data_IF_380258493909
#
_entry.id   IF_380258493909
#
_cell.length_a   1.000
_cell.length_b   1.000
_cell.length_c   1.000
_cell.angle_alpha   90.00
_cell.angle_beta   90.00
_cell.angle_gamma   90.00
#
_symmetry.space_group_name_H-M   'P 1'
#
loop_
_entity.id
_entity.type
_entity.pdbx_description
1 polymer ?
#
# COMPACT_ATOMS: atom_id res chain seq x y z
N UNK A 1 -6.16 -19.59 -10.30
CA UNK A 1 -5.96 -21.12 -9.81
C UNK A 1 -4.48 -21.17 -10.65
N UNK A 2 -3.98 -22.39 -9.88
CA UNK A 2 -2.50 -22.58 -10.60
C UNK A 2 -3.34 -24.23 -11.70
N UNK A 3 -2.77 -23.79 -12.89
CA UNK A 3 -3.25 -24.37 -14.06
C UNK A 3 -2.08 -25.53 -14.77
N UNK A 4 -0.45 -24.82 -14.36
CA UNK A 4 0.73 -25.81 -14.67
C UNK A 4 2.17 -25.49 -14.02
N UNK A 5 2.55 -26.45 -13.88
CA UNK A 5 3.81 -25.92 -12.56
C UNK A 5 4.97 -25.66 -13.65
N UNK A 6 6.01 -24.96 -13.20
CA UNK A 6 7.12 -25.34 -13.74
C UNK A 6 7.99 -26.53 -13.15
N UNK A 7 9.04 -26.21 -14.42
CA UNK A 7 9.83 -27.75 -14.08
C UNK A 7 11.28 -27.49 -12.49
N UNK A 8 10.80 -28.18 -11.26
CA UNK A 8 11.37 -27.72 -10.39
C UNK A 8 10.34 -27.18 -9.64
N UNK A 9 9.17 -26.73 -9.75
CA UNK A 9 8.16 -25.79 -8.32
C UNK A 9 7.96 -26.90 -7.85
N UNK A 10 8.32 -26.70 -6.44
CA UNK A 10 7.61 -27.44 -5.01
C UNK A 10 6.46 -26.81 -4.44
N UNK A 11 5.69 -27.11 -3.52
CA UNK A 11 4.97 -26.57 -2.46
C UNK A 11 3.56 -25.68 -3.12
N UNK A 12 3.09 -25.82 -4.23
CA UNK A 12 2.12 -25.57 -5.42
C UNK A 12 1.58 -26.81 -5.80
N UNK A 13 0.26 -27.11 -6.51
CA UNK A 13 -0.17 -27.69 -6.95
C UNK A 13 -1.35 -27.72 -7.87
N UNK A 14 -1.78 -28.62 -9.45
CA UNK A 14 -2.62 -27.47 -9.99
C UNK A 14 -4.16 -27.33 -9.15
N UNK A 15 -4.47 -26.54 -9.31
CA UNK A 15 -6.02 -26.55 -8.75
C UNK A 15 -6.01 -25.42 -7.90
N UNK A 16 -4.75 -25.18 -6.99
CA UNK A 16 -4.79 -24.44 -5.74
C UNK A 16 -4.78 -23.20 -6.25
N UNK A 17 -5.94 -22.48 -5.45
CA UNK A 17 -6.37 -21.16 -5.51
C UNK A 17 -5.22 -20.33 -4.99
N UNK A 18 -4.76 -19.48 -5.57
CA UNK A 18 -3.59 -18.51 -4.97
C UNK A 18 -4.04 -16.82 -5.36
N UNK A 19 -3.26 -16.38 -5.65
CA UNK A 19 -2.74 -14.83 -5.33
C UNK A 19 -1.14 -14.56 -6.17
N UNK A 20 -0.71 -14.04 -6.65
CA UNK A 20 0.62 -13.68 -6.95
C UNK A 20 0.87 -12.16 -7.41
N UNK A 21 2.34 -11.89 -6.60
CA UNK A 21 2.92 -10.41 -7.10
C UNK A 21 3.47 -10.42 -8.48
N UNK A 22 2.68 -9.92 -9.70
CA UNK A 22 3.06 -9.51 -10.58
C UNK A 22 4.38 -8.61 -11.00
N UNK A 23 5.10 -8.62 -11.92
CA UNK A 23 5.60 -7.14 -12.42
C UNK A 23 5.03 -6.60 -13.60
N UNK A 24 4.04 -7.23 -13.79
CA UNK A 24 3.08 -6.57 -15.06
C UNK A 24 1.89 -7.36 -16.15
N UNK A 25 1.25 -7.61 -16.62
CA UNK A 25 1.00 -8.60 -17.38
C UNK A 25 -0.62 -8.93 -17.02
N UNK A 26 -0.84 -8.36 -16.08
CA UNK A 26 -1.68 -8.93 -15.40
C UNK A 26 -3.33 -8.70 -15.94
N UNK A 27 -3.78 -7.96 -16.83
CA UNK A 27 -4.55 -8.08 -17.74
C UNK A 27 -5.03 -9.29 -18.56
N UNK A 28 -4.99 -10.16 -17.95
CA UNK A 28 -4.51 -11.92 -19.11
C UNK A 28 -5.50 -13.00 -18.31
N UNK A 29 -6.34 -13.79 -18.85
CA UNK A 29 -6.64 -15.00 -18.62
C UNK A 29 -5.61 -16.12 -17.64
N UNK A 30 -4.42 -15.94 -18.33
CA UNK A 30 -3.10 -16.33 -18.18
C UNK A 30 -1.67 -16.24 -17.80
N UNK A 31 -1.14 -16.41 -16.76
CA UNK A 31 -0.15 -15.47 -16.71
C UNK A 31 0.90 -16.08 -15.78
N UNK A 32 2.18 -16.22 -16.24
CA UNK A 32 3.26 -17.09 -16.26
C UNK A 32 3.97 -15.94 -14.80
N UNK A 33 4.45 -16.61 -13.73
CA UNK A 33 4.56 -15.85 -12.76
C UNK A 33 6.23 -16.83 -12.12
N UNK A 34 6.96 -16.72 -11.45
CA UNK A 34 8.12 -16.91 -10.59
C UNK A 34 7.25 -17.28 -9.36
N UNK A 35 7.44 -18.90 -8.95
CA UNK A 35 7.12 -19.60 -8.05
C UNK A 35 7.00 -18.83 -6.28
N UNK A 36 7.50 -18.09 -6.24
CA UNK A 36 8.41 -17.74 -4.91
C UNK A 36 7.92 -15.93 -4.96
N UNK A 37 6.39 -15.20 -6.05
CA UNK A 37 5.90 -14.52 -5.89
C UNK A 37 4.08 -14.94 -5.60
N UNK A 38 4.10 -16.46 -5.95
CA UNK A 38 2.51 -17.46 -5.86
C UNK A 38 2.39 -17.48 -4.25
N UNK A 39 1.20 -17.46 -4.13
CA UNK A 39 0.59 -17.56 -2.36
C UNK A 39 -0.33 -18.30 -2.41
N UNK A 40 -0.53 -18.94 -1.30
CA UNK A 40 -1.91 -19.38 -1.21
C UNK A 40 -2.86 -18.18 -1.02
N UNK A 41 -4.55 -18.13 -1.26
CA UNK A 41 -4.90 -17.38 -0.50
C UNK A 41 -5.07 -17.13 0.83
N UNK A 42 -6.01 -16.43 1.62
CA UNK A 42 -5.78 -16.14 2.99
C UNK A 42 -7.54 -16.79 2.83
N UNK A 43 -7.24 -18.02 3.65
CA UNK A 43 -8.68 -18.78 4.10
C UNK A 43 -9.79 -17.90 4.26
N UNK A 44 -10.62 -18.09 3.61
CA UNK A 44 -11.94 -16.84 3.89
C UNK A 44 -12.20 -15.62 2.94
N UNK A 45 -10.80 -15.81 2.13
CA UNK A 45 -11.09 -14.62 0.94
C UNK A 45 -11.30 -15.09 -0.46
N UNK A 46 -12.31 -14.60 -0.89
CA UNK A 46 -12.73 -15.02 -2.29
C UNK A 46 -11.81 -14.70 -2.98
N UNK A 47 -11.39 -15.13 -4.47
CA UNK A 47 -10.52 -15.01 -5.57
C UNK A 47 -10.83 -13.61 -5.78
N UNK A 48 -11.91 -12.69 -6.25
CA UNK A 48 -11.79 -11.58 -6.27
C UNK A 48 -10.99 -10.45 -5.47
N UNK A 49 -11.11 -10.83 -4.17
CA UNK A 49 -10.84 -9.88 -2.96
C UNK A 49 -9.46 -10.37 -2.85
N UNK A 50 -8.78 -11.71 -3.02
CA UNK A 50 -7.24 -11.99 -2.89
C UNK A 50 -6.69 -11.24 -4.67
N UNK A 51 -7.44 -11.27 -5.76
CA UNK A 51 -6.66 -10.28 -6.58
C UNK A 51 -6.14 -8.80 -6.42
N UNK A 52 -7.01 -8.51 -5.43
CA UNK A 52 -6.68 -7.23 -4.85
C UNK A 52 -5.12 -6.94 -4.02
N UNK A 53 -4.59 -7.86 -2.99
CA UNK A 53 -4.20 -8.25 -2.12
C UNK A 53 -2.61 -8.06 -2.44
N UNK A 54 -1.60 -8.38 -3.25
CA UNK A 54 -0.56 -9.00 -3.36
C UNK A 54 0.43 -7.58 -3.55
N UNK A 55 -0.34 -6.76 -4.84
CA UNK A 55 0.19 -5.49 -4.74
C UNK A 55 0.36 -4.28 -3.78
N UNK A 56 -0.65 -4.14 -3.64
CA UNK A 56 -0.83 -2.86 -2.30
C UNK A 56 -0.48 -3.65 -0.75
N UNK A 57 -0.25 -4.31 -0.57
CA UNK A 57 0.15 -5.45 0.71
C UNK A 57 1.37 -5.32 0.61
N UNK A 58 2.04 -6.15 -0.54
CA UNK A 58 3.69 -6.20 -0.44
C UNK A 58 4.37 -4.85 -0.77
N UNK A 59 3.64 -3.96 -1.32
CA UNK A 59 4.09 -2.56 -1.48
C UNK A 59 4.12 -1.34 0.07
N UNK A 60 2.56 -1.94 1.42
CA UNK A 60 2.95 -1.34 2.61
C UNK A 60 3.84 -1.99 3.08
N UNK A 61 3.91 -3.53 3.17
CA UNK A 61 4.87 -4.41 4.07
C UNK A 61 6.26 -3.89 3.60
N UNK A 62 6.56 -3.94 2.28
CA UNK A 62 8.10 -3.71 2.24
C UNK A 62 8.52 -2.38 2.45
N UNK A 63 7.95 -1.39 2.65
CA UNK A 63 7.91 0.53 2.39
C UNK A 63 7.81 0.75 4.01
N UNK A 64 6.79 0.00 4.41
CA UNK A 64 6.40 0.47 6.01
C UNK A 64 7.27 -0.05 7.03
N UNK A 65 6.91 -1.36 6.97
CA UNK A 65 7.41 -2.41 7.90
C UNK A 65 8.88 -2.99 7.70
N UNK A 66 9.34 -3.65 6.04
CA UNK A 66 10.73 -4.05 6.31
C UNK A 66 11.89 -2.71 6.29
N UNK A 67 11.12 -1.89 5.34
CA UNK A 67 12.54 -0.64 4.76
C UNK A 67 11.97 0.34 5.81
N UNK A 68 10.94 0.53 6.58
CA UNK A 68 11.33 1.97 7.32
C UNK A 68 11.13 1.42 9.02
N UNK A 69 10.83 0.44 9.01
CA UNK A 69 10.92 -0.26 10.29
C UNK A 69 9.72 0.17 11.40
N UNK A 70 8.19 0.57 10.94
CA UNK A 70 7.36 0.95 11.72
C UNK A 70 7.58 0.04 12.94
N UNK A 71 7.10 0.74 14.53
CA UNK A 71 7.38 0.02 15.65
C UNK A 71 5.87 0.64 15.95
N UNK A 72 5.19 -0.40 17.08
CA UNK A 72 4.08 -0.10 17.99
C UNK A 72 4.31 1.17 18.65
N UNK A 73 3.60 2.19 18.64
CA UNK A 73 3.41 3.63 19.30
C UNK A 73 4.30 4.38 18.78
N UNK A 74 4.86 4.36 17.11
CA UNK A 74 5.49 5.13 16.44
C UNK A 74 4.15 5.90 15.84
N UNK A 75 3.80 7.02 14.87
CA UNK A 75 3.00 7.42 13.70
C UNK A 75 3.55 7.83 12.39
N UNK A 76 2.43 6.81 11.64
CA UNK A 76 2.79 6.32 10.15
C UNK A 76 1.82 8.01 9.60
N UNK A 77 2.31 8.73 9.14
CA UNK A 77 1.99 9.21 8.11
C UNK A 77 1.73 8.97 6.64
N UNK A 78 0.53 8.42 5.99
CA UNK A 78 0.08 8.19 4.75
C UNK A 78 -0.56 9.51 3.69
N UNK A 79 0.11 9.66 2.15
CA UNK A 79 -0.78 9.96 2.28
C UNK A 79 -1.24 9.40 0.94
N UNK A 80 -2.78 10.24 0.26
CA UNK A 80 -3.78 9.18 -0.42
C UNK A 80 -4.66 8.11 0.50
N UNK A 81 -4.95 8.63 1.44
CA UNK A 81 -5.55 7.61 2.72
C UNK A 81 -6.78 6.60 2.13
N UNK A 82 -7.26 7.13 0.93
CA UNK A 82 -8.61 6.60 0.06
C UNK A 82 -8.00 5.65 -0.76
N UNK A 83 -6.66 5.82 -1.14
CA UNK A 83 -6.16 4.75 -2.24
C UNK A 83 -6.04 3.25 -1.76
N UNK A 84 -5.81 2.27 -2.37
CA UNK A 84 -5.76 0.76 -1.99
C UNK A 84 -4.75 0.49 -1.19
N UNK A 85 -3.44 1.75 -1.51
CA UNK A 85 -2.12 2.13 -0.54
C UNK A 85 -2.50 2.06 0.84
N UNK A 86 -3.57 3.11 0.70
CA UNK A 86 -3.65 4.09 1.46
C UNK A 86 -5.15 3.21 2.80
N UNK A 87 -5.85 3.16 1.89
CA UNK A 87 -6.58 1.80 3.04
C UNK A 87 -5.46 0.58 3.15
N UNK A 88 -4.74 -0.15 2.90
CA UNK A 88 -3.83 -1.22 3.16
C UNK A 88 -2.96 -0.63 4.28
N UNK A 89 -2.49 0.40 4.56
CA UNK A 89 -1.37 1.26 5.25
C UNK A 89 -2.20 1.33 6.43
N UNK A 90 -3.40 2.10 6.45
CA UNK A 90 -4.26 2.28 7.87
C UNK A 90 -4.66 1.25 8.88
N UNK A 91 -5.22 0.19 7.82
CA UNK A 91 -5.27 -1.16 8.51
C UNK A 91 -4.04 -1.96 9.21
N UNK A 92 -2.89 -2.02 8.19
CA UNK A 92 -1.85 -2.44 8.96
C UNK A 92 -1.21 -1.80 9.99
N UNK A 93 -1.19 -0.57 9.89
CA UNK A 93 -0.22 0.40 11.06
C UNK A 93 -1.23 -0.14 11.91
N UNK A 94 -2.61 -0.02 12.27
CA UNK A 94 -3.68 0.28 13.21
C UNK A 94 -3.22 -1.31 13.78
N UNK A 95 -3.22 -2.51 12.95
CA UNK A 95 -3.17 -3.83 13.50
C UNK A 95 -1.64 -3.86 14.32
N UNK A 96 -0.78 -3.57 13.94
CA UNK A 96 0.62 -3.56 14.94
C UNK A 96 0.34 -2.18 15.40
N UNK A 97 -0.05 -1.41 16.15
CA UNK A 97 -0.39 -1.02 17.17
C UNK A 97 0.21 0.59 16.99
N UNK A 98 0.67 1.24 15.83
CA UNK A 98 0.51 2.56 15.44
C UNK A 98 -0.44 3.31 15.28
N UNK A 99 0.08 4.87 15.63
CA UNK A 99 -0.99 5.66 15.21
C UNK A 99 -1.04 6.04 13.59
N UNK A 100 -1.77 6.58 12.99
CA UNK A 100 -2.06 7.14 11.42
C UNK A 100 -2.62 8.51 11.37
N UNK A 101 -1.72 8.88 10.94
CA UNK A 101 -2.31 10.26 10.26
C UNK A 101 -2.37 10.06 8.73
N UNK A 102 -3.33 10.51 8.07
CA UNK A 102 -3.69 10.09 6.78
C UNK A 102 -4.26 11.85 5.96
N UNK A 103 -4.20 11.93 5.20
CA UNK A 103 -4.29 12.75 4.12
C UNK A 103 -5.78 12.45 2.85
N UNK A 104 -6.13 12.77 2.58
CA UNK A 104 -7.65 12.26 1.92
C UNK A 104 -7.80 14.25 0.98
N UNK A 105 -8.71 14.33 -0.33
CA UNK A 105 -9.37 15.23 -0.97
C UNK A 105 -10.36 15.64 -0.85
N UNK A 106 -11.48 14.62 0.24
CA UNK A 106 -12.76 14.91 0.25
C UNK A 106 -13.75 14.82 1.76
N UNK A 107 -14.84 14.61 2.11
CA UNK A 107 -14.82 14.99 3.06
C UNK A 107 -15.77 13.13 3.45
N UNK A 108 -16.30 12.83 2.22
CA UNK A 108 -17.18 11.44 2.17
C UNK A 108 -15.51 10.17 2.55
N UNK A 109 -14.20 10.64 2.23
CA UNK A 109 -13.48 10.32 1.66
C UNK A 109 -12.58 10.19 3.18
N UNK A 110 -12.92 10.99 4.06
CA UNK A 110 -12.32 11.26 5.14
C UNK A 110 -13.31 10.43 6.43
N UNK A 111 -14.34 10.12 6.21
CA UNK A 111 -15.27 8.96 6.56
C UNK A 111 -14.76 8.15 6.90
N UNK A 112 -15.06 7.55 5.65
CA UNK A 112 -14.43 5.94 5.12
C UNK A 112 -13.01 5.82 5.77
N UNK A 113 -11.51 6.36 5.55
CA UNK A 113 -10.61 6.15 6.49
C UNK A 113 -10.63 6.15 7.88
N UNK A 114 -11.80 6.98 8.46
CA UNK A 114 -11.55 6.91 9.96
C UNK A 114 -12.08 5.73 10.46
N UNK A 115 -13.39 4.95 9.74
CA UNK A 115 -13.50 3.89 9.89
C UNK A 115 -12.40 2.52 10.17
N UNK A 116 -11.48 2.73 9.22
CA UNK A 116 -10.55 2.00 9.04
C UNK A 116 -8.92 1.99 10.09
N UNK A 117 -9.74 3.17 10.70
CA UNK A 117 -8.89 3.51 12.76
C UNK A 117 -7.88 4.26 12.44
N UNK A 118 -8.00 5.41 10.77
CA UNK A 118 -6.98 6.44 11.42
C UNK A 118 -7.44 7.33 12.17
N UNK A 119 -6.36 8.08 12.95
CA UNK A 119 -6.56 8.27 14.45
C UNK A 119 -6.36 10.06 13.90
N UNK A 120 -5.84 10.62 13.19
CA UNK A 120 -6.01 11.64 12.40
C UNK A 120 -6.17 11.81 10.48
N UNK A 121 -7.21 12.30 10.53
CA UNK A 121 -8.17 12.57 8.69
C UNK A 121 -7.55 14.15 8.56
N UNK A 122 -6.50 14.36 7.39
CA UNK A 122 -6.39 15.79 6.91
C UNK A 122 -6.66 16.05 5.62
N UNK A 123 -7.95 16.82 5.54
CA UNK A 123 -8.56 16.95 4.04
C UNK A 123 -7.03 18.00 3.58
N UNK A 124 -6.44 17.37 2.54
CA UNK A 124 -5.32 18.28 1.73
C UNK A 124 -5.80 19.65 1.16
N UNK A 125 -7.28 19.81 1.15
CA UNK A 125 -7.87 21.40 0.54
C UNK A 125 -7.78 22.13 1.16
N UNK A 126 -8.35 21.91 2.27
CA UNK A 126 -8.47 22.69 3.30
C UNK A 126 -7.63 23.18 4.67
N UNK A 127 -6.93 22.02 4.83
CA UNK A 127 -5.97 21.69 6.31
C UNK A 127 -4.49 21.45 5.62
N UNK A 128 -3.61 21.43 6.72
CA UNK A 128 -2.02 21.41 6.44
C UNK A 128 -2.04 20.09 7.23
N UNK A 129 -1.42 19.46 6.76
CA UNK A 129 -1.08 17.85 7.45
C UNK A 129 0.49 18.17 8.56
N UNK A 130 1.09 19.04 8.18
CA UNK A 130 2.06 19.27 8.76
C UNK A 130 1.98 20.13 10.08
N UNK A 131 1.00 20.69 10.31
CA UNK A 131 0.49 21.20 11.50
C UNK A 131 -0.18 19.95 12.08
N UNK A 132 -1.00 19.28 11.67
CA UNK A 132 -1.78 18.05 12.13
C UNK A 132 -0.85 17.32 12.67
N UNK A 133 -0.06 16.74 12.02
CA UNK A 133 1.80 15.87 12.57
C UNK A 133 2.53 16.54 13.85
N UNK A 134 2.52 17.70 13.36
CA UNK A 134 2.98 18.75 14.73
C UNK A 134 2.25 18.88 16.10
N UNK A 135 1.16 18.59 15.94
CA UNK A 135 -0.15 18.51 16.98
C UNK A 135 0.12 17.12 17.74
N UNK A 136 0.32 15.80 17.05
CA UNK A 136 0.47 14.17 17.33
C UNK A 136 2.60 14.09 17.98
N UNK A 137 3.14 15.00 17.58
CA UNK A 137 5.05 14.99 18.57
C UNK A 137 4.99 14.80 17.01
N UNK A 138 5.26 14.19 15.52
CA UNK A 138 5.37 14.71 14.04
C UNK A 138 4.92 13.50 13.92
N UNK A 139 5.65 12.90 12.27
CA UNK A 139 5.41 11.31 12.33
C UNK A 139 6.87 10.43 11.77
N UNK A 140 6.62 9.72 12.95
CA UNK A 140 7.92 8.64 12.39
C UNK A 140 7.94 7.64 11.28
N UNK A 141 7.13 7.80 10.50
CA UNK A 141 7.24 7.12 9.50
C UNK A 141 6.50 7.83 8.00
N UNK A 142 6.73 8.21 7.07
CA UNK A 142 6.39 9.30 6.05
C UNK A 142 5.75 7.96 4.31
N UNK A 143 4.73 7.28 4.16
CA UNK A 143 4.89 7.17 3.16
C UNK A 143 4.06 8.23 2.25
N UNK A 144 5.02 8.29 1.00
CA UNK A 144 4.43 9.09 0.55
C UNK A 144 4.19 8.63 -1.28
N UNK A 145 3.09 8.96 -1.71
CA UNK A 145 2.61 8.97 -3.26
C UNK A 145 2.89 10.31 -3.85
N UNK A 146 3.23 10.79 -3.42
CA UNK A 146 3.76 12.33 -3.80
C UNK A 146 4.55 13.13 -4.62
N UNK A 147 5.77 12.71 -4.15
CA UNK A 147 7.00 12.71 -4.34
C UNK A 147 7.26 14.36 -4.21
N UNK A 148 7.79 14.83 -5.30
CA UNK A 148 8.28 16.10 -5.73
C UNK A 148 7.59 17.54 -4.22
N UNK A 149 6.25 17.31 -4.59
CA UNK A 149 5.38 18.39 -4.39
C UNK A 149 5.69 18.63 -3.03
N UNK A 150 5.64 17.31 -2.34
CA UNK A 150 5.59 17.33 -1.16
C UNK A 150 6.80 17.10 0.13
N UNK A 151 8.02 17.11 -0.72
CA UNK A 151 9.05 16.35 -0.14
C UNK A 151 9.37 17.76 1.10
N UNK A 152 9.72 18.99 0.85
CA UNK A 152 9.76 20.37 1.65
C UNK A 152 9.09 19.60 3.05
N UNK A 153 7.79 19.71 2.77
CA UNK A 153 6.92 19.44 3.69
C UNK A 153 6.80 18.25 4.50
N UNK A 154 7.18 17.02 3.91
CA UNK A 154 6.95 15.56 4.59
C UNK A 154 8.19 15.62 5.29
N UNK A 155 9.39 16.37 5.23
CA UNK A 155 10.74 16.87 6.08
C UNK A 155 10.33 17.49 7.53
N UNK A 156 9.08 18.30 6.71
CA UNK A 156 8.98 19.50 7.99
C UNK A 156 7.97 18.88 9.14
N UNK A 157 7.21 17.48 8.40
CA UNK A 157 6.31 16.69 9.47
C UNK A 157 7.22 15.70 10.01
N UNK A 158 8.15 15.18 9.69
CA UNK A 158 9.02 14.94 10.45
C UNK A 158 8.84 14.66 11.99
N UNK A 159 9.32 13.48 12.92
CA UNK A 159 9.60 13.44 14.42
C UNK A 159 10.97 13.25 14.19
N UNK A 160 11.50 13.30 15.61
CA UNK A 160 13.36 13.33 15.40
C UNK A 160 13.47 11.85 15.18
N UNK A 161 14.49 11.00 14.02
CA UNK A 161 14.46 10.16 13.50
C UNK A 161 13.65 9.70 12.44
N UNK A 162 12.87 10.50 12.32
CA UNK A 162 11.64 9.90 10.94
C UNK A 162 12.34 9.62 9.68
N UNK A 163 11.57 8.71 9.33
CA UNK A 163 11.77 8.07 7.88
C UNK A 163 10.75 8.57 7.02
N UNK A 164 11.19 8.80 5.37
CA UNK A 164 10.54 8.85 4.43
C UNK A 164 10.43 7.89 3.53
N UNK A 165 9.45 7.21 2.89
CA UNK A 165 9.59 6.21 2.45
C UNK A 165 8.64 7.08 0.76
N UNK A 166 9.27 7.13 -0.30
CA UNK A 166 8.58 7.61 -1.48
C UNK A 166 8.41 6.36 -2.52
N UNK A 167 7.12 6.11 -2.76
CA UNK A 167 6.77 4.98 -3.91
C UNK A 167 5.80 5.35 -4.77
N UNK A 168 5.87 6.80 -5.31
CA UNK A 168 4.97 7.85 -6.17
C UNK A 168 5.74 8.90 -6.30
N UNK A 169 5.36 9.15 -7.30
CA UNK A 169 5.70 10.78 -8.00
C UNK A 169 4.77 11.55 -8.66
N UNK A 170 3.58 11.13 -7.94
CA UNK A 170 1.91 11.60 -8.67
C UNK A 170 1.68 13.49 -8.84
N UNK A 171 2.59 14.19 -7.59
CA UNK A 171 3.09 15.04 -7.23
C UNK A 171 4.16 16.10 -8.53
N UNK A 172 4.84 15.08 -9.01
CA UNK A 172 6.06 15.50 -9.52
C UNK A 172 7.58 14.35 -9.12
N UNK A 173 8.48 14.86 -10.40
CA UNK A 173 9.27 14.10 -10.19
C UNK A 173 10.96 14.65 -9.25
N UNK A 174 10.23 16.02 -9.34
CA UNK A 174 11.78 17.12 -8.67
C UNK A 174 11.30 17.67 -7.69
N UNK A 175 11.94 17.96 -6.89
CA UNK A 175 11.64 18.49 -5.98
C UNK A 175 12.79 19.12 -4.56
N UNK A 176 12.90 20.41 -3.98
CA UNK A 176 13.89 21.05 -2.86
C UNK A 176 13.57 19.94 -1.87
N UNK A 177 14.83 19.93 -1.83
CA UNK A 177 15.28 19.58 -0.19
C UNK A 177 16.43 20.54 0.49
N UNK A 178 15.72 20.61 1.41
CA UNK A 178 16.36 21.84 3.00
C UNK A 178 17.41 20.40 3.55
N UNK A 179 18.55 20.33 3.25
CA UNK A 179 19.18 19.48 3.89
C UNK A 179 19.34 19.65 5.45
N UNK A 180 19.58 20.75 5.77
CA UNK A 180 19.37 21.65 7.50
C UNK A 180 17.97 20.98 7.99
N UNK A 181 16.83 21.63 7.50
CA UNK A 181 15.79 20.68 8.03
C UNK A 181 15.81 19.37 8.24
N UNK A 182 16.25 18.61 7.38
CA UNK A 182 16.55 17.13 7.45
C UNK A 182 17.32 16.72 8.67
N UNK A 183 18.56 17.41 8.56
CA UNK A 183 19.79 17.01 9.57
C UNK A 183 19.33 17.48 10.98
N UNK A 184 18.67 18.34 11.28
CA UNK A 184 17.93 18.94 12.33
C UNK A 184 16.48 17.46 12.80
N UNK A 185 16.18 16.93 12.04
CA UNK A 185 15.34 16.05 11.96
C UNK A 185 16.17 15.21 12.27
N UNK A 186 17.59 15.03 12.15
CA UNK A 186 18.34 13.40 11.81
C UNK A 186 17.15 12.15 10.86
N UNK A 187 16.15 13.16 9.99
CA UNK A 187 15.41 12.42 9.16
C UNK A 187 16.32 11.28 8.01
N UNK A 188 15.54 10.63 7.54
CA UNK A 188 16.04 9.67 6.58
C UNK A 188 14.88 9.75 5.28
N UNK A 189 15.68 9.73 4.63
CA UNK A 189 14.35 9.77 2.90
C UNK A 189 15.21 8.17 2.04
N UNK A 190 14.15 7.66 1.55
CA UNK A 190 14.48 6.53 0.62
C UNK A 190 13.27 6.34 -0.71
N UNK A 191 13.99 5.93 -1.48
CA UNK A 191 12.58 5.89 -2.47
C UNK A 191 13.00 4.97 -3.40
N UNK A 192 11.56 4.24 -3.83
CA UNK A 192 11.14 2.26 -3.78
C UNK A 192 10.57 2.20 -5.07
N UNK A 193 10.73 1.15 -5.61
CA UNK A 193 9.58 0.86 -6.80
C UNK A 193 9.50 -0.84 -6.88
N UNK A 194 8.51 -1.53 -6.23
CA UNK A 194 8.19 -2.93 -5.68
C UNK A 194 8.66 -3.57 -7.27
N UNK A 195 8.31 -2.30 -8.57
CA UNK A 195 8.12 -3.71 -9.81
C UNK A 195 9.36 -3.96 -10.35
N UNK A 196 10.32 -3.28 -9.93
CA UNK A 196 11.58 -3.22 -10.22
C UNK A 196 12.31 -4.07 -9.42
N UNK A 197 12.19 -4.53 -8.46
CA UNK A 197 12.42 -5.24 -7.24
C UNK A 197 12.99 -6.90 -8.20
N UNK A 198 14.31 -7.73 -7.84
CA UNK A 198 14.71 -8.31 -8.21
C UNK A 198 13.56 -9.85 -7.48
N UNK A 199 13.03 -10.68 -8.82
CA UNK A 199 12.28 -11.88 -8.00
C UNK A 199 12.15 -12.50 -6.68
N UNK A 200 13.78 -12.70 -6.29
CA UNK A 200 14.10 -13.32 -4.71
C UNK A 200 13.72 -12.09 -3.18
N UNK A 201 13.29 -10.76 -3.88
CA UNK A 201 13.10 -9.86 -2.94
C UNK A 201 12.06 -9.99 -3.09
N UNK A 202 10.98 -10.39 -4.12
CA UNK A 202 9.77 -10.12 -4.59
C UNK A 202 9.07 -11.45 -3.35
N UNK A 203 9.58 -12.52 -3.91
CA UNK A 203 9.40 -13.66 -2.92
C UNK A 203 9.34 -13.67 -1.52
N UNK A 204 10.86 -13.35 -1.18
CA UNK A 204 11.10 -12.33 0.33
C UNK A 204 9.46 -12.11 1.11
N UNK A 205 9.37 -11.02 0.29
CA UNK A 205 8.00 -10.07 0.83
C UNK A 205 6.99 -11.06 1.02
N UNK A 206 6.38 -12.04 -0.07
CA UNK A 206 5.27 -12.69 -0.37
C UNK A 206 5.62 -13.46 0.91
N UNK A 207 6.37 -14.24 1.25
CA UNK A 207 6.48 -15.07 2.02
C UNK A 207 6.37 -14.27 3.69
N UNK A 208 6.61 -12.91 3.98
CA UNK A 208 7.01 -12.24 5.40
C UNK A 208 5.25 -12.07 5.24
N UNK A 209 4.47 -11.79 4.03
CA UNK A 209 2.90 -11.72 3.60
C UNK A 209 2.30 -12.68 4.74
N UNK A 210 2.12 -13.64 4.01
CA UNK A 210 2.19 -14.79 4.69
C UNK A 210 2.04 -15.27 6.21
N UNK A 211 3.35 -15.17 5.99
CA UNK A 211 3.74 -15.39 8.11
C UNK A 211 2.79 -14.18 8.66
N UNK A 212 3.07 -12.73 8.38
CA UNK A 212 2.20 -11.95 9.84
C UNK A 212 1.18 -11.00 9.30
N UNK A 213 0.58 -11.16 7.64
CA UNK A 213 -0.29 -10.34 7.44
C UNK A 213 -1.79 -11.37 7.41
N UNK A 214 -1.32 -12.84 6.69
CA UNK A 214 -2.38 -13.64 6.54
C UNK A 214 -3.70 -14.08 7.64
N UNK A 215 -2.41 -13.94 8.76
CA UNK A 215 -3.56 -13.98 10.25
C UNK A 215 -4.68 -13.54 10.18
N UNK A 216 -4.06 -11.58 10.07
CA UNK A 216 -4.83 -10.94 10.16
C UNK A 216 -5.95 -10.99 9.37
N UNK A 217 -5.89 -10.90 8.16
CA UNK A 217 -6.66 -11.31 6.93
C UNK A 217 -7.70 -12.03 7.17
N UNK A 218 -6.98 -13.54 7.77
CA UNK A 218 -8.17 -14.75 7.95
C UNK A 218 -8.75 -14.38 9.67
N UNK A 219 -8.47 -13.33 10.63
CA UNK A 219 -8.97 -12.98 11.93
C UNK A 219 -10.21 -11.95 11.38
N UNK A 220 -10.42 -11.12 9.99
CA UNK A 220 -11.29 -10.04 9.57
C UNK A 220 -10.60 -8.78 10.05
N UNK A 221 -9.28 -8.86 10.62
CA UNK A 221 -8.96 -7.18 11.29
C UNK A 221 -8.37 -6.58 10.33
N UNK A 222 -8.03 -7.01 9.06
CA UNK A 222 -7.23 -6.44 8.04
C UNK A 222 -8.28 -7.10 6.73
N UNK A 223 -8.91 -6.03 6.10
CA UNK A 223 -9.48 -7.12 4.73
C UNK A 223 -8.65 -5.66 3.65
N UNK A 224 -8.75 -6.19 2.39
CA UNK A 224 -8.28 -5.38 1.11
C UNK A 224 -9.74 -4.66 0.57
N UNK A 225 -10.15 -3.66 0.76
CA UNK A 225 -10.90 -2.55 0.33
C UNK A 225 -11.06 -2.63 -1.33
N UNK A 226 -12.62 -3.25 -1.76
CA UNK A 226 -13.05 -2.96 -2.85
C UNK A 226 -13.54 -2.76 -3.37
N UNK A 227 -13.66 -1.24 -4.27
CA UNK A 227 -14.44 -0.43 -4.21
C UNK A 227 -15.52 -0.67 -5.61
N UNK A 228 -14.88 -1.45 -6.17
CA UNK A 228 -15.51 -1.65 -8.24
C UNK A 228 -14.85 -3.22 -8.27
N UNK A 229 -15.44 -4.15 -8.52
CA UNK A 229 -15.38 -5.59 -9.59
C UNK A 229 -15.90 -4.78 -11.31
N UNK A 230 -15.41 -5.00 -12.10
CA UNK A 230 -15.34 -5.06 -13.61
C UNK A 230 -14.98 -6.29 -13.97
N UNK A 231 -15.90 -6.02 -15.52
CA UNK A 231 -15.21 -7.51 -16.39
C UNK A 231 -14.42 -6.76 -17.22
N UNK A 232 -13.04 -7.38 -17.68
CA UNK A 232 -11.87 -7.18 -18.52
C UNK A 232 -12.58 -6.13 -19.49
N UNK A 233 -13.26 -6.88 -20.03
CA UNK A 233 -13.86 -5.44 -21.10
C UNK A 233 -14.29 -4.01 -21.11
N UNK A 234 -14.62 -4.00 -19.85
CA UNK A 234 -14.63 -2.77 -19.33
C UNK A 234 -13.54 -2.05 -18.64
N UNK A 235 -11.91 -2.62 -19.27
CA UNK A 235 -11.07 -1.99 -18.29
C UNK A 235 -10.47 -0.46 -19.01
N UNK A 236 -11.48 -0.04 -20.02
CA UNK A 236 -11.40 1.74 -20.11
C UNK A 236 -12.38 2.41 -18.85
N UNK A 237 -13.15 1.58 -18.32
CA UNK A 237 -13.95 2.31 -17.39
C UNK A 237 -13.33 2.06 -16.17
N UNK A 238 -12.56 1.15 -15.69
CA UNK A 238 -12.09 1.18 -14.67
C UNK A 238 -11.50 2.06 -14.58
N UNK A 239 -9.96 2.52 -15.89
CA UNK A 239 -9.10 3.30 -15.34
C UNK A 239 -9.79 4.53 -15.17
N UNK A 240 -10.93 4.79 -15.69
CA UNK A 240 -11.76 6.38 -15.88
C UNK A 240 -11.78 6.38 -14.36
N UNK A 241 -12.40 5.91 -13.61
CA UNK A 241 -12.46 5.69 -12.11
C UNK A 241 -11.38 5.68 -11.22
N UNK A 242 -10.24 5.48 -11.81
CA UNK A 242 -8.70 5.68 -11.15
C UNK A 242 -8.04 7.37 -11.72
N UNK A 243 -8.83 7.61 -12.89
CA UNK A 243 -8.37 9.04 -13.20
C UNK A 243 -9.18 9.80 -12.25
N UNK A 244 -10.55 9.89 -12.30
CA UNK A 244 -10.92 10.76 -11.71
C UNK A 244 -10.91 10.85 -10.28
N UNK A 245 -10.12 9.42 -9.69
CA UNK A 245 -9.85 9.69 -8.33
C UNK A 245 -11.34 10.01 -7.30
N UNK A 246 -12.45 8.98 -8.11
CA UNK A 246 -13.81 8.76 -7.64
C UNK A 246 -13.64 7.90 -6.26
N UNK A 247 -12.59 6.66 -6.69
CA UNK A 247 -12.86 5.48 -6.04
C UNK A 247 -11.93 5.69 -4.37
N UNK A 248 -12.39 4.62 -3.47
CA UNK A 248 -12.34 4.47 -2.44
C UNK A 248 -11.55 2.64 -2.70
N UNK A 249 -10.08 2.64 -2.23
CA UNK A 249 -9.73 0.97 -2.26
C UNK A 249 -9.61 0.49 -3.37
N UNK A 250 -9.78 -0.34 -3.80
CA UNK A 250 -9.30 -1.27 -5.30
C UNK A 250 -10.53 -1.07 -5.93
N UNK A 251 -9.74 -0.76 -7.42
CA UNK A 251 -10.70 -1.80 -8.62
C UNK A 251 -10.13 -2.92 -8.98
N UNK A 252 -11.24 -3.96 -9.05
CA UNK A 252 -10.79 -4.78 -9.55
C UNK A 252 -11.37 -5.34 -11.20
N UNK A 253 -10.30 -6.10 -11.96
CA UNK A 253 -10.81 -6.59 -13.13
C UNK A 253 -11.12 -8.03 -13.24
N UNK A 254 -12.68 -8.68 -12.96
CA UNK A 254 -13.06 -10.05 -12.82
C UNK A 254 -12.81 -10.24 -15.13
N UNK A 255 -12.72 -11.64 -14.67
CA UNK A 255 -12.21 -12.26 -15.83
C UNK A 255 -13.49 -13.65 -16.19
N UNK A 256 -14.00 -13.52 -14.92
CA UNK A 256 -15.22 -14.55 -15.39
C UNK A 256 -15.22 -15.79 -15.19
N UNK A 257 -13.92 -16.33 -14.35
CA UNK A 257 -13.55 -17.65 -13.82
C UNK A 257 -14.57 -18.48 -12.99
#
# INVERSE_FOLDING_TARGET
MVEELGEGVTGLAIGDEVCALLSGGGYAERVVVPAGQVVAIPSGTSLLAAGAVPETFATVWSNVFMLAGLQPGETLLVHGGASGIGTTAIQLAKAFGAKVVTTVGSADKAEVVRELGADVVVNYREDDFVEACREVGGADVVLDIIGGRYLARNVAALARGGRIVVIGMQGGVKGELNLGALLGRQGTISATSLRFRPAEEKAEIMAQLVEHVWPLVEAGTVAPILHRSLPLEQVADAHRILEESSHVGKVVLDLGA
#
